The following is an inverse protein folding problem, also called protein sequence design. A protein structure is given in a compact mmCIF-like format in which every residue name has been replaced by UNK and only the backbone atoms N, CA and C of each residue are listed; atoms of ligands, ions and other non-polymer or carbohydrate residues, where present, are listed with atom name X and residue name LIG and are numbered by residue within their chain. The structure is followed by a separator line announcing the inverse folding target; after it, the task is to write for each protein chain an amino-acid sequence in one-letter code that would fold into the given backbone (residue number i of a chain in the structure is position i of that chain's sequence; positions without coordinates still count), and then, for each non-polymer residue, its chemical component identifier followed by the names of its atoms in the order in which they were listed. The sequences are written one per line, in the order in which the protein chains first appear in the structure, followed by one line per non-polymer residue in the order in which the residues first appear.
data_IF_177989618364
#
_entry.id   IF_177989618364
#
_cell.length_a   1.000
_cell.length_b   1.000
_cell.length_c   1.000
_cell.angle_alpha   90.00
_cell.angle_beta   90.00
_cell.angle_gamma   90.00
#
_symmetry.space_group_name_H-M   'P 1'
#
loop_
_entity.id
_entity.type
_entity.pdbx_description
1 polymer ?
#
# COMPACT_ATOMS: atom_id res chain seq x y z
N UNK A 1 16.33 -20.60 -10.48
CA UNK A 1 15.55 -20.00 -11.34
C UNK A 1 15.09 -18.63 -10.38
N UNK A 2 15.93 -17.98 -9.87
CA UNK A 2 15.77 -16.53 -8.99
C UNK A 2 16.54 -15.36 -9.40
N UNK A 3 17.55 -15.98 -10.48
CA UNK A 3 18.23 -14.84 -10.54
C UNK A 3 18.44 -15.14 -12.40
N UNK A 4 17.89 -14.76 -13.04
CA UNK A 4 18.26 -14.40 -14.84
C UNK A 4 18.53 -13.57 -15.03
N UNK A 5 19.38 -12.67 -15.94
CA UNK A 5 20.24 -11.34 -15.80
C UNK A 5 18.83 -10.47 -15.87
N UNK A 6 18.02 -11.00 -16.97
CA UNK A 6 16.89 -9.98 -17.28
C UNK A 6 15.88 -10.28 -15.98
N UNK A 7 15.74 -10.83 -15.09
CA UNK A 7 15.30 -10.78 -13.79
C UNK A 7 16.08 -9.58 -12.87
N UNK A 8 17.16 -9.64 -12.77
CA UNK A 8 18.21 -8.51 -12.63
C UNK A 8 17.72 -7.54 -12.98
N UNK A 9 17.99 -7.04 -14.43
CA UNK A 9 17.64 -5.98 -15.22
C UNK A 9 16.57 -5.62 -15.11
N UNK A 10 15.38 -6.39 -14.89
CA UNK A 10 14.17 -5.88 -14.33
C UNK A 10 13.90 -5.07 -13.08
N UNK A 11 13.86 -5.65 -11.80
CA UNK A 11 14.16 -5.20 -11.05
C UNK A 11 15.17 -3.95 -11.23
N UNK A 12 16.36 -3.63 -11.36
CA UNK A 12 16.95 -2.80 -11.59
C UNK A 12 16.00 -1.18 -12.30
N UNK A 13 15.87 -1.84 -13.12
CA UNK A 13 15.04 -1.00 -14.16
C UNK A 13 14.01 -0.73 -13.27
N UNK A 14 12.67 -0.94 -12.59
CA UNK A 14 11.79 -0.69 -11.69
C UNK A 14 12.29 0.13 -10.61
N UNK A 15 13.16 -0.37 -10.08
CA UNK A 15 14.28 0.62 -8.84
C UNK A 15 14.46 1.97 -9.19
N UNK A 16 14.91 2.01 -10.41
CA UNK A 16 15.36 3.61 -11.12
C UNK A 16 14.23 4.36 -11.36
N UNK A 17 13.03 4.24 -12.01
CA UNK A 17 12.14 4.73 -12.20
C UNK A 17 11.53 5.23 -11.11
N UNK A 18 11.31 3.96 -10.28
CA UNK A 18 10.57 4.69 -8.91
C UNK A 18 11.32 5.78 -7.84
N UNK A 19 12.54 5.50 -8.02
CA UNK A 19 13.37 6.55 -7.41
C UNK A 19 13.35 8.03 -8.22
N UNK A 20 13.42 7.84 -9.61
CA UNK A 20 13.35 9.48 -10.22
C UNK A 20 11.78 9.61 -10.15
N UNK A 21 10.67 8.92 -10.19
CA UNK A 21 9.56 9.46 -9.94
C UNK A 21 9.45 10.25 -8.10
N UNK A 22 9.93 9.50 -7.36
CA UNK A 22 10.18 10.06 -6.35
C UNK A 22 10.84 10.77 -5.59
N UNK A 23 12.29 11.44 -6.36
CA UNK A 23 12.91 12.43 -6.32
C UNK A 23 12.02 13.58 -7.12
N UNK A 24 11.50 13.01 -8.56
CA UNK A 24 10.66 14.13 -9.04
C UNK A 24 10.07 14.97 -8.11
N UNK A 25 8.62 14.15 -7.40
CA UNK A 25 7.86 14.36 -6.87
C UNK A 25 8.19 15.40 -5.77
N UNK A 26 9.56 14.91 -4.74
CA UNK A 26 10.68 16.03 -4.28
C UNK A 26 10.71 17.21 -4.80
N UNK A 27 11.21 17.41 -5.99
CA UNK A 27 11.88 18.84 -6.52
C UNK A 27 10.92 19.08 -7.43
N UNK A 28 9.85 18.73 -7.16
CA UNK A 28 8.62 19.68 -7.83
C UNK A 28 7.59 19.82 -6.57
N UNK A 29 8.34 19.65 -4.95
CA UNK A 29 7.21 19.49 -4.11
C UNK A 29 7.14 21.23 -3.37
N UNK A 30 7.89 22.02 -3.49
CA UNK A 30 8.07 23.41 -3.11
C UNK A 30 7.28 24.30 -4.54
N UNK A 31 6.84 23.74 -5.88
CA UNK A 31 6.16 24.02 -6.86
C UNK A 31 4.74 23.92 -6.77
N UNK A 32 4.34 23.47 -5.84
CA UNK A 32 2.70 22.61 -5.82
C UNK A 32 1.90 23.78 -5.11
N UNK A 33 0.94 23.92 -5.52
CA UNK A 33 -0.16 24.63 -5.06
C UNK A 33 -0.29 24.54 -3.32
N UNK A 34 -0.24 25.68 -2.47
CA UNK A 34 -0.30 25.96 -1.12
C UNK A 34 -1.68 26.20 -1.01
N UNK A 35 -2.24 26.85 -1.46
CA UNK A 35 -3.74 27.20 -1.27
C UNK A 35 -4.86 27.41 -2.47
N UNK A 36 -6.20 26.96 -1.94
CA UNK A 36 -7.07 27.29 -3.16
C UNK A 36 -7.63 25.85 -3.68
N UNK A 37 -8.41 25.66 -4.74
CA UNK A 37 -9.30 23.95 -4.79
C UNK A 37 -7.92 22.79 -5.26
N UNK A 38 -7.31 23.52 -5.99
CA UNK A 38 -6.02 22.36 -6.47
C UNK A 38 -5.24 21.80 -5.18
N UNK A 39 -4.88 22.53 -4.38
CA UNK A 39 -4.03 22.23 -3.09
C UNK A 39 -5.09 21.42 -2.38
N UNK A 40 -6.50 22.06 -1.86
CA UNK A 40 -7.22 21.18 -1.18
C UNK A 40 -7.65 19.40 -1.88
N UNK A 41 -7.27 19.44 -3.02
CA UNK A 41 -7.44 18.15 -3.86
C UNK A 41 -6.43 17.42 -4.06
N UNK A 42 -5.13 17.77 -3.93
CA UNK A 42 -3.35 17.57 -3.72
C UNK A 42 -3.74 17.08 -2.54
N UNK A 43 -4.00 17.48 -1.09
CA UNK A 43 -4.28 16.70 -0.29
C UNK A 43 -4.90 15.73 0.34
N UNK A 44 -5.73 15.38 -0.64
CA UNK A 44 -6.57 14.04 -0.39
C UNK A 44 -6.12 13.25 -1.50
N UNK A 45 -5.64 12.93 -2.35
CA UNK A 45 -5.05 11.97 -3.18
C UNK A 45 -4.26 10.89 -2.60
N UNK A 46 -3.24 11.08 -1.71
CA UNK A 46 -2.99 9.73 -1.05
C UNK A 46 -3.80 8.84 -0.61
N UNK A 47 -4.29 9.95 0.03
CA UNK A 47 -5.60 8.75 1.02
C UNK A 47 -6.56 8.16 -0.18
N UNK A 48 -7.44 8.98 -0.93
CA UNK A 48 -8.22 8.62 -1.98
C UNK A 48 -7.57 7.01 -2.84
N UNK A 49 -5.89 7.14 -2.89
CA UNK A 49 -5.23 6.16 -4.00
C UNK A 49 -5.22 4.84 -3.07
N UNK A 50 -5.19 4.97 -1.98
CA UNK A 50 -4.45 4.14 -1.25
C UNK A 50 -6.68 3.18 -0.76
N UNK A 51 -7.23 3.82 -0.91
CA UNK A 51 -8.71 3.61 -0.65
C UNK A 51 -8.89 3.16 -1.69
N UNK A 52 -8.72 3.65 -2.80
CA UNK A 52 -8.86 3.10 -4.27
C UNK A 52 -8.18 2.12 -4.73
N UNK A 53 -7.37 1.40 -4.13
CA UNK A 53 -6.41 0.12 -4.09
C UNK A 53 -6.80 -0.71 -3.34
N UNK A 54 -7.45 -1.07 -1.93
CA UNK A 54 -7.29 -1.32 -0.82
C UNK A 54 -9.21 -2.07 -1.09
N UNK A 55 -10.28 -0.97 -1.51
CA UNK A 55 -11.65 -1.45 -2.07
C UNK A 55 -11.77 -2.53 -2.90
N UNK A 56 -11.36 -2.58 -3.99
CA UNK A 56 -11.60 -3.46 -5.09
C UNK A 56 -10.80 -4.81 -4.36
N UNK A 57 -9.43 -5.04 -3.74
CA UNK A 57 -8.87 -5.86 -3.03
C UNK A 57 -9.89 -6.58 -2.02
N UNK A 58 -10.61 -5.92 -1.49
CA UNK A 58 -11.59 -6.25 -0.20
C UNK A 58 -12.96 -6.91 -0.92
N UNK A 59 -13.38 -5.80 -2.15
CA UNK A 59 -14.77 -6.59 -2.50
C UNK A 59 -14.10 -8.39 -3.44
N UNK A 60 -13.16 -8.20 -4.63
CA UNK A 60 -13.19 -9.27 -4.82
C UNK A 60 -11.94 -10.32 -4.51
N UNK A 61 -11.48 -10.14 -3.04
CA UNK A 61 -11.07 -11.03 -2.20
C UNK A 61 -11.44 -11.98 -1.65
N UNK A 62 -10.63 -13.03 -1.29
CA UNK A 62 -11.60 -13.96 -0.42
C UNK A 62 -11.77 -13.87 0.77
N UNK A 63 -12.64 -14.67 1.67
CA UNK A 63 -13.11 -14.46 3.17
C UNK A 63 -11.71 -13.90 3.82
N UNK A 64 -10.46 -14.38 3.48
CA UNK A 64 -9.48 -13.65 4.23
C UNK A 64 -8.78 -13.11 4.09
N UNK A 65 -8.85 -12.39 3.05
CA UNK A 65 -8.46 -10.59 3.03
C UNK A 65 -9.76 -9.81 3.79
N UNK A 66 -10.87 -10.35 3.66
CA UNK A 66 -12.10 -9.58 4.68
C UNK A 66 -11.45 -9.81 6.09
N UNK A 67 -11.31 -11.07 6.67
CA UNK A 67 -10.79 -11.14 8.03
C UNK A 67 -9.50 -10.51 8.44
N UNK A 68 -8.01 -10.46 7.67
CA UNK A 68 -7.24 -9.33 7.85
C UNK A 68 -7.31 -8.22 7.59
N UNK A 69 -8.53 -7.61 6.84
CA UNK A 69 -8.65 -6.12 7.31
C UNK A 69 -9.40 -5.75 8.20
N UNK A 70 -10.35 -6.47 8.39
CA UNK A 70 -10.72 -6.74 10.22
C UNK A 70 -9.73 -6.14 11.20
N UNK A 71 -8.73 -7.47 11.01
CA UNK A 71 -7.73 -7.37 12.40
C UNK A 71 -7.22 -6.37 12.33
N UNK A 72 -6.46 -5.96 10.86
CA UNK A 72 -5.82 -4.66 10.93
C UNK A 72 -6.17 -3.81 11.14
N UNK A 73 -7.66 -3.44 11.13
CA UNK A 73 -8.57 -2.01 11.77
C UNK A 73 -8.33 -1.82 12.86
N UNK A 74 -9.14 -3.39 13.94
CA UNK A 74 -9.23 -2.92 14.90
C UNK A 74 -7.52 -2.76 15.67
N UNK A 75 -6.45 -3.80 15.57
CA UNK A 75 -5.65 -3.54 15.93
C UNK A 75 -5.16 -2.22 16.25
N UNK A 76 -5.11 -1.51 15.00
CA UNK A 76 -4.73 -0.22 14.34
C UNK A 76 -5.51 1.26 15.36
N UNK A 77 -7.03 0.80 15.71
CA UNK A 77 -8.01 1.65 16.31
C UNK A 77 -7.55 1.55 17.53
N UNK A 78 -7.36 0.47 18.26
CA UNK A 78 -6.67 0.48 19.60
C UNK A 78 -5.73 0.45 19.84
N UNK A 79 -4.64 0.38 18.97
CA UNK A 79 -3.14 0.52 19.43
C UNK A 79 -2.63 1.41 19.13
N UNK A 80 -3.28 2.19 18.07
CA UNK A 80 -2.84 3.69 17.18
C UNK A 80 -1.27 3.40 16.67
N UNK A 81 -0.96 2.18 16.67
CA UNK A 81 0.45 1.82 16.06
C UNK A 81 0.46 0.79 14.90
N UNK A 82 1.07 1.39 13.99
CA UNK A 82 0.95 1.26 12.21
C UNK A 82 1.79 0.10 11.92
N UNK A 83 2.79 -0.49 12.98
CA UNK A 83 3.66 -1.81 13.00
C UNK A 83 3.00 -3.02 13.28
N UNK A 84 2.38 -2.15 14.80
CA UNK A 84 1.19 -4.15 15.39
C UNK A 84 0.20 -4.19 14.38
N UNK A 85 -0.39 -3.00 13.80
CA UNK A 85 -1.65 -2.91 12.25
C UNK A 85 -1.16 -3.79 11.57
N UNK A 86 0.15 -3.44 10.97
CA UNK A 86 0.63 -4.13 9.79
C UNK A 86 1.28 -5.47 10.28
N UNK A 87 1.70 -5.54 11.26
CA UNK A 87 2.62 -7.32 11.52
C UNK A 87 1.00 -7.89 11.53
N UNK A 88 -0.27 -7.54 12.64
CA UNK A 88 -1.47 -8.26 12.68
C UNK A 88 -2.23 -8.84 11.33
N UNK A 89 -2.12 -7.40 10.65
CA UNK A 89 -2.71 -7.97 9.21
C UNK A 89 -1.91 -8.84 8.33
N UNK A 90 -0.89 -8.84 8.15
CA UNK A 90 0.00 -9.82 7.41
C UNK A 90 0.32 -11.73 7.85
N UNK A 91 -0.09 -11.34 9.53
CA UNK A 91 -0.31 -12.66 10.32
C UNK A 91 -1.31 -13.59 9.87
N UNK A 92 -2.58 -12.58 10.41
CA UNK A 92 -3.90 -12.84 9.70
C UNK A 92 -4.12 -13.52 8.13
N UNK A 93 -3.41 -12.92 8.05
CA UNK A 93 -4.10 -12.63 5.97
C UNK A 93 -3.35 -14.08 5.51
N UNK A 94 -2.15 -14.14 5.82
CA UNK A 94 -1.26 -15.54 5.98
C UNK A 94 -1.98 -17.01 6.71
N UNK A 95 -2.36 -17.02 7.89
CA UNK A 95 -2.58 -17.77 8.31
C UNK A 95 -4.27 -18.46 8.11
N UNK A 96 -4.94 -17.49 7.67
CA UNK A 96 -6.26 -17.37 7.63
C UNK A 96 -6.22 -18.13 5.94
N UNK A 97 -5.58 -17.80 4.83
CA UNK A 97 -5.56 -17.98 3.27
C UNK A 97 -4.85 -19.84 3.97
N UNK A 98 -3.60 -20.21 4.94
CA UNK A 98 -4.00 -21.47 5.28
C UNK A 98 -4.81 -22.49 5.71
N UNK A 99 -5.61 -21.34 6.80
CA UNK A 99 -6.92 -22.44 7.03
C UNK A 99 -8.22 -23.01 5.99
N UNK A 100 -8.21 -21.57 5.13
CA UNK A 100 -9.35 -21.74 4.78
C UNK A 100 -9.45 -22.32 2.93
N UNK A 101 -8.06 -21.85 2.34
CA UNK A 101 -7.51 -22.31 1.30
C UNK A 101 -6.59 -23.63 0.93
N UNK A 102 -6.62 -23.88 2.15
CA UNK A 102 -6.04 -25.49 2.44
C UNK A 102 -7.33 -26.61 2.68
#
# INVERSE_FOLDING_TARGET
MLTSPEALIAILGMALVTFAIKAGGLLLANRLPSDGFAAAWLRHIPGAVLAALVAPALVTGSPAEVIAAAATGLVFITSRNLFAAMAAGVATVYLARLLLAG
#
